data_IF_759152301801
#
_entry.id   IF_759152301801
#
_cell.length_a   1.000
_cell.length_b   1.000
_cell.length_c   1.000
_cell.angle_alpha   90.00
_cell.angle_beta   90.00
_cell.angle_gamma   90.00
#
_symmetry.space_group_name_H-M   'P 1'
#
loop_
_entity.id
_entity.type
_entity.pdbx_description
1 polymer ?
#
# COMPACT_ATOMS: atom_id res chain seq x y z
N UNK A 1 -9.25 -0.74 14.78
CA UNK A 1 -8.13 -1.79 14.46
C UNK A 1 -7.16 -1.59 14.65
N UNK A 2 -6.13 -1.91 14.53
CA UNK A 2 -4.70 -1.35 14.30
C UNK A 2 -4.13 -2.25 13.10
N UNK A 3 -3.17 -2.12 12.51
CA UNK A 3 -2.28 -2.82 11.58
C UNK A 3 -1.67 -4.27 12.05
N UNK A 4 -1.10 -3.56 13.25
CA UNK A 4 -0.29 -4.12 14.29
C UNK A 4 -1.25 -5.63 14.89
N UNK A 5 -2.73 -5.16 15.25
CA UNK A 5 -3.47 -5.90 15.49
C UNK A 5 -3.52 -7.12 14.20
N UNK A 6 -4.13 -6.84 13.02
CA UNK A 6 -4.39 -7.68 12.22
C UNK A 6 -2.97 -8.78 12.04
N UNK A 7 -1.51 -8.18 12.01
CA UNK A 7 -0.48 -8.91 11.76
C UNK A 7 -0.85 -9.96 13.06
N UNK A 8 -0.93 -9.47 14.06
CA UNK A 8 -0.39 -10.57 15.64
C UNK A 8 -1.96 -11.80 15.52
N UNK A 9 -3.28 -11.19 14.63
CA UNK A 9 -4.08 -12.30 14.48
C UNK A 9 -4.26 -13.54 13.47
N UNK A 10 -2.81 -12.97 12.26
CA UNK A 10 -2.47 -13.80 11.21
C UNK A 10 -3.58 -13.31 9.92
N UNK A 11 -4.34 -12.35 10.20
CA UNK A 11 -4.81 -11.92 9.06
C UNK A 11 -3.62 -11.07 8.07
N UNK A 12 -3.25 -12.06 7.26
CA UNK A 12 -2.09 -11.08 6.44
C UNK A 12 -2.80 -10.28 5.57
N UNK A 13 -3.50 -10.62 4.71
CA UNK A 13 -3.98 -10.34 3.26
C UNK A 13 -5.06 -9.04 4.22
N UNK A 14 -5.25 -9.26 4.75
CA UNK A 14 -6.47 -7.83 5.39
C UNK A 14 -4.91 -6.71 6.23
N UNK A 15 -4.34 -6.96 6.63
CA UNK A 15 -3.13 -6.16 6.83
C UNK A 15 -2.18 -5.42 5.41
N UNK A 16 -2.14 -6.42 4.30
CA UNK A 16 -1.98 -5.90 3.45
C UNK A 16 -3.01 -4.89 2.98
N UNK A 17 -4.08 -5.37 2.73
CA UNK A 17 -4.97 -4.55 2.37
C UNK A 17 -5.16 -3.06 2.76
N UNK A 18 -5.12 -3.15 4.51
CA UNK A 18 -4.92 -2.07 4.80
C UNK A 18 -3.77 -0.66 4.51
N UNK A 19 -2.94 -1.42 4.22
CA UNK A 19 -1.55 -0.88 4.11
C UNK A 19 -1.41 -0.05 2.25
N UNK A 20 -2.20 -0.85 1.79
CA UNK A 20 -2.73 -0.01 0.11
C UNK A 20 -3.34 0.96 0.39
N UNK A 21 -4.46 0.68 0.81
CA UNK A 21 -5.55 1.46 1.45
C UNK A 21 -5.26 2.88 1.70
N UNK A 22 -4.47 2.57 2.98
CA UNK A 22 -3.79 3.89 3.78
C UNK A 22 -2.96 4.78 2.64
N UNK A 23 -2.11 4.28 2.36
CA UNK A 23 -1.20 4.53 0.63
C UNK A 23 -1.92 5.31 0.20
N UNK A 24 -2.78 4.49 -0.37
CA UNK A 24 -3.59 5.57 -1.50
C UNK A 24 -4.24 6.53 -0.77
N UNK A 25 -5.02 6.62 0.04
CA UNK A 25 -5.80 8.22 0.79
C UNK A 25 -4.60 9.08 0.94
N UNK A 26 -3.75 8.44 1.24
CA UNK A 26 -2.34 9.67 1.72
C UNK A 26 -1.87 10.21 0.37
N UNK A 27 -1.41 9.19 -0.46
CA UNK A 27 -1.36 9.65 -1.74
C UNK A 27 -1.87 11.02 -2.67
N UNK A 28 -3.08 10.28 -2.28
CA UNK A 28 -4.52 11.70 -3.04
C UNK A 28 -4.55 12.73 -2.19
N UNK A 29 -4.69 12.43 -0.82
CA UNK A 29 -4.50 13.49 0.42
C UNK A 29 -3.48 14.50 -0.19
N UNK A 30 -2.15 14.35 -0.28
CA UNK A 30 -0.76 14.92 -0.36
C UNK A 30 -0.68 15.58 -1.76
N UNK A 31 -1.10 14.67 -2.86
CA UNK A 31 -0.78 15.08 -4.62
C UNK A 31 -1.96 15.81 -4.71
N UNK A 32 -3.49 15.84 -4.15
CA UNK A 32 -4.48 16.13 -5.33
C UNK A 32 -4.93 14.88 -6.31
N UNK A 33 -4.31 13.98 -6.45
CA UNK A 33 -4.41 12.77 -7.53
C UNK A 33 -6.40 12.49 -7.13
N UNK A 34 -7.25 12.29 -7.84
CA UNK A 34 -8.15 11.12 -7.27
C UNK A 34 -8.64 10.31 -7.82
N UNK A 35 -8.62 9.35 -7.23
CA UNK A 35 -9.01 8.23 -7.30
C UNK A 35 -10.14 7.81 -7.85
N UNK A 36 -10.25 7.33 -8.93
CA UNK A 36 -11.86 7.09 -9.38
C UNK A 36 -12.62 5.18 -9.39
N UNK A 37 -13.46 5.28 -8.49
CA UNK A 37 -14.02 3.68 -8.77
C UNK A 37 -14.15 2.54 -9.18
N UNK A 38 -13.80 2.62 -11.07
CA UNK A 38 -13.48 1.86 -11.54
C UNK A 38 -12.17 1.85 -12.04
N UNK A 39 -11.62 2.56 -11.38
CA UNK A 39 -9.57 2.26 -11.57
C UNK A 39 -9.43 1.31 -10.34
N UNK A 40 -8.12 0.34 -11.73
CA UNK A 40 -7.30 -0.42 -11.26
C UNK A 40 -6.28 -0.10 -10.37
N UNK A 41 -5.63 -1.09 -9.33
CA UNK A 41 -4.17 -0.15 -8.56
C UNK A 41 -3.50 0.26 -9.56
N UNK A 42 -2.96 -0.85 -10.45
CA UNK A 42 -1.79 -0.64 -11.58
C UNK A 42 -2.09 1.00 -12.15
N UNK A 43 -3.63 1.30 -12.49
CA UNK A 43 -3.71 2.65 -13.16
C UNK A 43 -3.73 3.76 -12.28
N UNK A 44 -3.79 3.41 -10.92
CA UNK A 44 -3.79 4.40 -10.04
C UNK A 44 -1.99 4.52 -9.64
N UNK A 45 -1.05 3.09 -9.88
CA UNK A 45 0.32 3.70 -9.38
C UNK A 45 0.97 3.85 -10.68
N UNK A 46 0.03 4.16 -11.92
CA UNK A 46 0.84 4.93 -13.49
C UNK A 46 0.38 7.10 -13.02
N UNK A 47 -0.45 7.29 -11.90
CA UNK A 47 -0.87 8.54 -11.70
C UNK A 47 0.28 9.12 -10.82
N UNK A 48 1.07 7.71 -10.04
CA UNK A 48 1.87 8.30 -8.90
C UNK A 48 3.71 8.24 -9.33
N UNK A 49 3.70 7.28 -10.36
CA UNK A 49 4.86 7.02 -10.72
C UNK A 49 5.93 7.96 -11.08
N UNK A 50 5.15 9.34 -11.22
CA UNK A 50 6.34 10.75 -11.32
C UNK A 50 6.95 11.23 -10.06
N UNK A 51 6.52 10.27 -9.03
CA UNK A 51 6.45 10.41 -7.80
C UNK A 51 7.84 10.42 -7.39
N UNK A 52 8.92 10.35 -7.54
CA UNK A 52 9.92 9.89 -6.96
C UNK A 52 10.09 9.28 -5.88
N UNK A 53 10.00 10.37 -5.09
CA UNK A 53 9.85 10.02 -3.32
C UNK A 53 9.21 8.90 -2.90
N UNK A 54 8.25 8.24 -3.87
CA UNK A 54 6.97 6.95 -3.27
C UNK A 54 6.75 6.10 -4.03
N UNK A 55 7.01 6.40 -5.18
CA UNK A 55 7.22 5.57 -6.35
C UNK A 55 7.44 4.44 -6.52
N UNK A 56 8.43 4.09 -6.20
CA UNK A 56 9.27 2.56 -5.77
C UNK A 56 8.54 1.92 -4.62
N UNK A 57 8.32 2.46 -3.13
CA UNK A 57 7.66 1.82 -2.38
C UNK A 57 6.23 1.30 -2.48
N UNK A 58 5.68 2.49 -3.39
CA UNK A 58 4.01 2.81 -3.57
C UNK A 58 3.77 0.96 -4.70
N UNK A 59 4.83 0.91 -5.65
CA UNK A 59 4.92 -0.21 -6.77
C UNK A 59 5.02 -1.08 -6.07
N UNK A 60 5.92 -1.75 -5.30
CA UNK A 60 5.67 -2.87 -4.13
C UNK A 60 5.03 -2.75 -3.96
N UNK A 61 4.44 -2.10 -2.89
CA UNK A 61 2.77 -2.30 -2.10
C UNK A 61 1.94 -2.83 -2.56
N UNK A 62 1.50 -2.07 -4.25
CA UNK A 62 1.02 -2.67 -5.24
C UNK A 62 0.72 -4.27 -5.53
N UNK A 63 2.06 -4.29 -5.64
CA UNK A 63 2.13 -5.71 -6.01
C UNK A 63 2.52 -6.68 -4.72
N UNK A 64 2.16 -6.60 -4.04
CA UNK A 64 1.94 -7.18 -2.29
C UNK A 64 0.41 -7.56 -2.38
N UNK A 65 -0.36 -6.12 -2.81
CA UNK A 65 -1.70 -6.11 -2.34
C UNK A 65 -2.16 -7.33 -3.88
N UNK A 66 -1.82 -6.90 -4.95
CA UNK A 66 -2.34 -7.68 -5.89
C UNK A 66 -2.16 -9.12 -5.44
N UNK A 67 -0.95 -9.64 -4.94
CA UNK A 67 -0.80 -11.04 -4.90
C UNK A 67 -1.81 -11.72 -3.79
N UNK A 68 -1.85 -10.25 -2.62
CA UNK A 68 -2.92 -10.93 -1.22
C UNK A 68 -4.40 -11.17 -1.35
N UNK A 69 -4.45 -10.17 -2.85
CA UNK A 69 -6.56 -10.08 -2.75
C UNK A 69 -6.63 -11.37 -4.15
N UNK A 70 -5.69 -11.58 -5.14
CA UNK A 70 -5.87 -11.72 -6.45
C UNK A 70 -5.28 -13.09 -6.75
N UNK A 71 -4.14 -13.50 -6.38
CA UNK A 71 -3.56 -14.70 -6.74
C UNK A 71 -3.56 -16.00 -5.52
N UNK A 72 -4.00 -16.92 -5.83
CA UNK A 72 -3.63 -18.33 -4.70
C UNK A 72 -2.47 -18.44 -4.25
N UNK A 73 -1.87 -17.59 -4.03
CA UNK A 73 -0.34 -17.54 -3.50
C UNK A 73 -0.54 -17.47 -2.01
N UNK A 74 -0.33 -17.90 -0.89
CA UNK A 74 0.18 -18.27 0.63
C UNK A 74 0.86 -16.82 0.65
N UNK A 75 -0.36 -15.96 1.27
CA UNK A 75 0.52 -14.86 2.35
C UNK A 75 1.12 -15.08 3.71
N UNK A 76 2.29 -14.65 3.98
CA UNK A 76 2.66 -15.08 5.01
C UNK A 76 2.95 -13.64 6.13
N UNK A 77 3.31 -14.01 7.33
CA UNK A 77 4.06 -12.96 8.45
C UNK A 77 4.65 -12.02 7.48
N UNK A 78 5.35 -12.37 6.85
CA UNK A 78 6.72 -10.83 6.10
C UNK A 78 6.37 -10.46 5.31
N UNK A 79 5.39 -10.82 4.23
CA UNK A 79 4.49 -10.31 3.40
C UNK A 79 3.61 -8.89 4.11
N UNK A 80 3.05 -9.02 5.19
CA UNK A 80 2.43 -8.20 5.88
C UNK A 80 3.09 -7.44 6.86
N UNK A 81 4.55 -7.74 7.28
CA UNK A 81 5.35 -6.87 7.46
C UNK A 81 6.21 -5.64 7.02
N UNK A 82 6.32 -6.45 5.90
CA UNK A 82 6.80 -5.65 4.10
C UNK A 82 5.92 -4.87 4.06
N UNK A 83 4.49 -4.86 4.13
CA UNK A 83 3.56 -4.14 3.58
C UNK A 83 3.68 -2.70 4.39
N UNK A 84 3.50 -3.08 5.83
CA UNK A 84 3.74 -2.26 6.40
C UNK A 84 4.91 -1.49 6.76
N UNK A 85 6.01 -2.13 6.18
CA UNK A 85 7.30 -0.79 6.38
C UNK A 85 7.10 -0.13 5.13
N UNK A 86 6.74 -0.73 3.86
CA UNK A 86 6.52 0.17 2.82
C UNK A 86 5.53 1.57 2.87
N UNK A 87 4.54 1.05 3.94
CA UNK A 87 3.48 2.28 4.50
C UNK A 87 3.99 3.08 5.14
N UNK A 88 5.54 2.67 5.65
CA UNK A 88 5.98 4.00 6.86
C UNK A 88 7.06 4.49 5.68
N UNK A 89 7.57 3.99 4.97
CA UNK A 89 8.50 4.99 3.90
C UNK A 89 7.31 6.41 2.94
N UNK A 90 6.47 5.34 2.94
CA UNK A 90 5.59 6.17 2.29
C UNK A 90 5.21 7.79 2.93
N UNK A 91 4.80 7.78 4.46
CA UNK A 91 4.34 8.65 5.22
C UNK A 91 5.52 9.14 5.58
N UNK A 92 6.91 8.59 5.44
CA UNK A 92 7.80 9.49 6.06
C UNK A 92 9.11 10.30 4.69
N UNK A 93 8.50 9.67 3.57
CA UNK A 93 8.84 11.24 1.91
C UNK A 93 8.01 12.05 2.36
N UNK A 94 7.20 12.37 3.08
CA UNK A 94 6.53 13.36 3.02
C UNK A 94 6.56 14.17 4.30
N UNK A 95 7.53 13.96 5.32
CA UNK A 95 7.82 14.75 6.80
C UNK A 95 9.45 15.24 6.30
N UNK A 96 9.97 15.27 5.12
CA UNK A 96 11.17 16.05 5.18
C UNK A 96 11.10 17.88 4.87
N UNK A 97 10.51 18.44 6.47
CA UNK A 97 10.60 19.99 6.42
C UNK A 97 11.13 20.16 7.88
#
# INVERSE_FOLDING_TARGET
MSMRDLILQGQFSESISFSFNNAKDYISTKSGIKSTPQQTHWEFYELVKDMPEIAHEFKELTGLYETAMYSNSKIGKDDALKALDLLKEIYKSSSNE
#
